data_IF_377327841964
#
_entry.id   IF_377327841964
#
_cell.length_a   1.000
_cell.length_b   1.000
_cell.length_c   1.000
_cell.angle_alpha   90.00
_cell.angle_beta   90.00
_cell.angle_gamma   90.00
#
_symmetry.space_group_name_H-M   'P 1'
#
loop_
_entity.id
_entity.type
_entity.pdbx_description
1 polymer ?
#
# COMPACT_ATOMS: atom_id res chain seq x y z
N UNK A 1 -0.76 -10.48 -10.17
CA UNK A 1 0.43 -9.97 -10.94
C UNK A 1 1.88 -9.39 -9.79
N UNK A 2 2.56 -9.50 -9.89
CA UNK A 2 3.48 -9.55 -8.48
C UNK A 2 4.22 -8.22 -9.36
N UNK A 3 4.37 -7.10 -8.31
CA UNK A 3 5.29 -5.51 -8.48
C UNK A 3 7.09 -6.14 -8.29
N UNK A 4 6.87 -6.78 -7.69
CA UNK A 4 8.60 -6.79 -7.89
C UNK A 4 9.12 -8.03 -8.94
N UNK A 5 10.40 -7.82 -9.20
CA UNK A 5 11.00 -8.82 -10.46
C UNK A 5 12.36 -9.28 -9.80
N UNK A 6 12.75 -10.07 -10.51
CA UNK A 6 13.87 -11.25 -10.11
C UNK A 6 15.01 -10.03 -10.74
N UNK A 7 16.21 -10.26 -9.63
CA UNK A 7 17.62 -9.30 -10.75
C UNK A 7 17.70 -9.68 -11.71
N UNK A 8 17.41 -10.93 -12.36
CA UNK A 8 17.58 -11.89 -13.65
C UNK A 8 16.72 -11.51 -14.32
N UNK A 9 15.65 -11.11 -14.20
CA UNK A 9 14.42 -11.02 -15.17
C UNK A 9 15.28 -9.62 -16.15
N UNK A 10 14.76 -9.68 -17.46
CA UNK A 10 15.20 -9.21 -18.50
C UNK A 10 14.10 -7.51 -18.05
N UNK A 11 15.14 -6.22 -18.67
CA UNK A 11 14.67 -4.84 -18.26
C UNK A 11 12.91 -4.93 -18.49
N UNK A 12 13.27 -5.09 -20.29
CA UNK A 12 11.35 -5.08 -20.55
C UNK A 12 10.99 -5.67 -19.97
N UNK A 13 10.57 -7.00 -18.86
CA UNK A 13 9.55 -7.42 -18.03
C UNK A 13 9.47 -6.81 -17.43
N UNK A 14 10.18 -5.88 -16.42
CA UNK A 14 10.16 -5.71 -15.34
C UNK A 14 8.91 -4.14 -15.88
N UNK A 15 9.53 -3.11 -16.92
CA UNK A 15 8.52 -2.02 -17.70
C UNK A 15 7.16 -2.70 -17.78
N UNK A 16 7.10 -4.23 -18.44
CA UNK A 16 5.85 -4.67 -18.68
C UNK A 16 4.96 -4.87 -17.60
N UNK A 17 5.54 -5.34 -16.49
CA UNK A 17 4.96 -5.93 -15.00
C UNK A 17 4.40 -4.37 -14.27
N UNK A 18 4.79 -3.08 -14.55
CA UNK A 18 4.78 -1.94 -13.78
C UNK A 18 3.70 -1.45 -14.55
N UNK A 19 3.91 -0.95 -15.78
CA UNK A 19 2.44 -0.21 -17.06
C UNK A 19 1.41 -1.41 -16.64
N UNK A 20 1.07 -3.04 -16.77
CA UNK A 20 0.11 -3.94 -16.44
C UNK A 20 -0.34 -3.45 -14.89
N UNK A 21 0.50 -3.47 -13.66
CA UNK A 21 0.00 -3.17 -12.55
C UNK A 21 -0.93 -1.44 -12.84
N UNK A 22 -0.31 -0.61 -12.95
CA UNK A 22 -0.76 0.37 -13.59
C UNK A 22 -2.07 0.44 -14.39
N UNK A 23 -2.40 -0.16 -15.60
CA UNK A 23 -3.47 -0.42 -16.04
C UNK A 23 -4.49 -1.19 -15.41
N UNK A 24 -3.92 -1.85 -14.68
CA UNK A 24 -5.02 -3.24 -13.42
C UNK A 24 -5.60 -1.80 -12.27
N UNK A 25 -5.20 -1.40 -11.93
CA UNK A 25 -5.42 0.06 -10.86
C UNK A 25 -6.08 0.90 -11.50
N UNK A 26 -5.50 1.44 -12.33
CA UNK A 26 -6.91 2.12 -13.52
C UNK A 26 -7.86 2.08 -13.85
N UNK A 27 -8.09 0.71 -14.19
CA UNK A 27 -9.62 -0.18 -14.74
C UNK A 27 -10.78 0.61 -13.87
N UNK A 28 -10.90 0.44 -12.86
CA UNK A 28 -12.05 0.90 -12.19
C UNK A 28 -11.44 2.17 -10.94
N UNK A 29 -11.45 3.07 -11.95
CA UNK A 29 -10.90 4.49 -11.07
C UNK A 29 -11.91 5.24 -10.12
N UNK A 30 -13.38 4.44 -9.73
CA UNK A 30 -14.43 4.90 -8.88
C UNK A 30 -13.60 3.89 -7.67
N UNK A 31 -12.85 3.11 -7.26
CA UNK A 31 -12.93 2.30 -6.52
C UNK A 31 -11.79 2.96 -5.59
N UNK A 32 -11.61 2.67 -4.09
CA UNK A 32 -10.62 3.54 -3.30
C UNK A 32 -9.36 2.65 -3.83
N UNK A 33 -8.54 3.67 -3.94
CA UNK A 33 -7.12 3.12 -3.54
C UNK A 33 -6.94 1.71 -2.36
N UNK A 34 -7.06 1.99 -1.40
CA UNK A 34 -6.70 0.93 -0.31
C UNK A 34 -7.13 0.13 -0.97
N UNK A 35 -8.67 -0.55 -1.06
CA UNK A 35 -9.23 -1.48 -1.96
C UNK A 35 -8.79 -2.05 -3.19
N UNK A 36 -8.29 -1.16 -3.71
CA UNK A 36 -7.55 -1.76 -5.52
C UNK A 36 -6.58 -2.37 -5.15
N UNK A 37 -5.51 -2.01 -4.22
CA UNK A 37 -4.44 -2.43 -3.52
C UNK A 37 -3.95 -3.91 -3.28
N UNK A 38 -5.22 -4.34 -2.58
CA UNK A 38 -5.85 -4.88 -1.92
C UNK A 38 -6.13 -6.75 -2.56
N UNK A 39 -6.53 -6.16 -3.95
CA UNK A 39 -6.73 -6.89 -5.27
C UNK A 39 -5.87 -7.72 -5.73
N UNK A 40 -5.76 -9.06 -5.11
CA UNK A 40 -5.03 -10.31 -5.39
C UNK A 40 -4.75 -10.10 -7.07
N UNK A 41 -6.33 -9.76 -7.68
CA UNK A 41 -6.11 -10.13 -9.08
C UNK A 41 -5.47 -8.85 -10.16
N UNK A 42 -5.57 -7.86 -9.15
CA UNK A 42 -4.74 -6.24 -9.51
C UNK A 42 -2.97 -6.55 -9.49
N UNK A 43 -2.78 -6.40 -8.02
CA UNK A 43 -1.50 -6.65 -7.62
C UNK A 43 -1.56 -7.64 -6.57
N UNK A 44 -0.89 -8.73 -6.81
CA UNK A 44 -0.71 -9.90 -5.88
C UNK A 44 0.78 -9.44 -5.01
N UNK A 45 0.20 -9.88 -3.66
CA UNK A 45 1.58 -9.95 -2.78
C UNK A 45 1.17 -8.59 -1.67
N UNK A 46 0.03 -7.61 -1.77
CA UNK A 46 -0.13 -6.42 -1.09
C UNK A 46 -0.96 -6.78 0.11
N UNK A 47 -0.16 -6.92 1.21
CA UNK A 47 -1.13 -6.86 2.39
C UNK A 47 -1.99 -6.05 2.62
N UNK A 48 -2.17 -6.07 3.74
CA UNK A 48 -2.86 -5.29 4.81
C UNK A 48 -1.58 -4.30 5.50
N UNK A 49 -0.61 -4.83 5.76
CA UNK A 49 0.60 -4.34 6.12
C UNK A 49 1.72 -3.00 4.63
N UNK A 50 1.65 -3.86 3.69
CA UNK A 50 1.96 -2.74 2.81
C UNK A 50 1.25 -2.08 2.29
N UNK A 51 0.01 -2.13 2.09
CA UNK A 51 -1.15 -1.50 1.55
C UNK A 51 -1.17 0.04 2.83
N UNK A 52 -1.08 -0.16 3.73
CA UNK A 52 -1.33 1.17 4.66
C UNK A 52 0.38 1.91 4.63
N UNK A 53 1.50 1.30 4.54
CA UNK A 53 2.68 1.72 4.16
C UNK A 53 2.50 2.48 2.97
N UNK A 54 2.52 1.35 1.43
CA UNK A 54 2.44 2.32 0.32
C UNK A 54 1.46 3.75 0.43
N UNK A 55 0.10 3.27 0.82
CA UNK A 55 -0.73 4.99 0.96
C UNK A 55 0.45 5.93 1.62
N UNK A 56 0.91 5.81 3.03
CA UNK A 56 1.62 6.71 3.78
C UNK A 56 2.54 7.17 2.71
N UNK A 57 3.76 6.40 2.06
CA UNK A 57 4.60 7.23 1.24
C UNK A 57 4.07 8.04 0.37
N UNK A 58 3.03 7.32 -0.39
CA UNK A 58 2.34 8.32 -1.23
C UNK A 58 1.75 9.65 -0.89
N UNK A 59 1.80 9.56 0.37
CA UNK A 59 0.67 10.95 0.53
C UNK A 59 -0.89 10.79 0.32
N UNK A 60 -1.31 9.82 -0.04
CA UNK A 60 -2.67 9.75 -0.07
C UNK A 60 -3.52 8.96 1.14
N UNK A 61 -4.47 9.28 1.39
CA UNK A 61 -5.70 8.88 2.19
C UNK A 61 -6.06 7.13 1.42
N UNK A 62 -6.23 6.52 2.21
CA UNK A 62 -6.51 4.97 1.84
C UNK A 62 -8.12 5.17 0.96
N UNK A 63 -8.92 5.34 1.55
CA UNK A 63 -10.02 5.84 1.01
C UNK A 63 -10.19 6.90 -0.09
N UNK A 64 -9.43 7.16 -0.78
CA UNK A 64 -9.24 8.02 -2.05
C UNK A 64 -9.84 7.48 -3.39
N UNK A 65 -10.49 7.69 -4.05
CA UNK A 65 -10.62 7.05 -5.20
C UNK A 65 -9.47 7.32 -6.30
N UNK A 66 -8.95 6.03 -7.02
CA UNK A 66 -7.88 5.58 -7.93
C UNK A 66 -8.34 6.96 -8.60
N UNK A 67 -8.98 7.40 -9.60
CA UNK A 67 -9.34 8.37 -9.90
C UNK A 67 -8.06 9.86 -9.62
N UNK A 68 -8.83 10.00 -8.74
CA UNK A 68 -7.47 10.84 -7.78
C UNK A 68 -6.30 10.40 -7.18
N UNK A 69 -5.61 9.62 -7.88
CA UNK A 69 -4.52 9.23 -7.32
C UNK A 69 -3.05 9.15 -8.21
N UNK A 70 -1.76 9.63 -8.10
CA UNK A 70 -0.66 9.12 -8.57
C UNK A 70 -0.46 7.82 -8.90
N UNK A 71 -1.17 7.26 -9.76
CA UNK A 71 -1.00 5.53 -10.06
C UNK A 71 0.29 4.90 -9.87
N UNK A 72 0.67 5.63 -10.75
CA UNK A 72 2.13 5.57 -11.34
C UNK A 72 3.27 5.53 -9.80
N UNK A 73 2.92 6.66 -9.32
CA UNK A 73 3.79 6.93 -7.85
C UNK A 73 3.80 5.90 -6.74
N UNK A 74 2.07 5.27 -6.75
CA UNK A 74 2.12 4.21 -6.00
C UNK A 74 2.60 2.76 -5.99
N UNK A 75 2.27 2.46 -7.43
CA UNK A 75 2.95 1.34 -8.18
C UNK A 75 4.60 1.36 -7.90
N UNK A 76 5.52 2.36 -8.30
CA UNK A 76 6.45 2.34 -8.32
C UNK A 76 7.31 2.60 -6.60
N UNK A 77 6.77 2.82 -5.23
CA UNK A 77 6.69 2.34 -4.13
C UNK A 77 6.11 1.33 -3.74
N UNK A 78 5.30 0.92 -3.94
CA UNK A 78 5.32 -0.60 -3.88
C UNK A 78 6.21 -1.20 -4.54
N UNK A 79 6.33 -1.73 -5.75
CA UNK A 79 7.84 -2.37 -6.03
C UNK A 79 8.93 -1.81 -5.49
N UNK A 80 9.02 -0.53 -4.88
CA UNK A 80 10.37 -0.61 -4.43
C UNK A 80 10.73 -1.60 -2.69
N UNK A 81 9.18 -1.30 -2.12
CA UNK A 81 9.19 -1.45 -0.35
C UNK A 81 9.24 -3.46 -0.67
N UNK A 82 8.46 -3.82 -1.68
CA UNK A 82 8.56 -5.23 -2.11
C UNK A 82 9.88 -5.94 -2.37
N UNK A 83 10.36 -5.39 -3.33
CA UNK A 83 11.86 -5.43 -3.72
C UNK A 83 13.11 -5.89 -2.58
N UNK A 84 13.04 -4.08 -1.74
CA UNK A 84 13.80 -4.50 -0.73
C UNK A 84 13.75 -5.27 0.57
N UNK A 85 12.41 -6.33 0.59
CA UNK A 85 12.19 -7.12 1.59
C UNK A 85 11.81 -8.52 0.80
N UNK A 86 12.39 -8.59 -0.43
CA UNK A 86 11.98 -10.13 -0.69
C UNK A 86 12.99 -11.13 -0.23
N UNK A 87 13.66 -10.88 0.51
CA UNK A 87 14.75 -12.10 1.39
C UNK A 87 14.25 -11.97 2.65
N UNK A 88 13.81 -10.89 3.17
CA UNK A 88 13.19 -11.10 4.36
C UNK A 88 12.64 -11.38 5.39
N UNK A 89 12.86 -12.08 6.55
CA UNK A 89 11.69 -12.85 7.06
C UNK A 89 10.82 -11.85 7.86
N UNK A 90 11.38 -10.26 7.96
CA UNK A 90 10.48 -9.44 8.75
C UNK A 90 10.30 -8.28 7.85
N UNK A 91 9.18 -7.54 7.85
CA UNK A 91 8.21 -6.72 6.57
C UNK A 91 9.28 -5.25 7.35
N UNK A 92 10.08 -4.62 6.52
CA UNK A 92 10.51 -3.41 6.95
C UNK A 92 10.19 -1.95 5.99
N UNK A 93 9.63 -1.37 5.91
CA UNK A 93 9.40 -0.38 5.59
C UNK A 93 9.74 1.07 5.99
N UNK A 94 10.52 1.58 6.86
CA UNK A 94 11.24 2.62 7.50
C UNK A 94 12.59 2.42 6.79
N UNK A 95 13.49 0.99 6.80
CA UNK A 95 14.55 0.86 6.81
C UNK A 95 15.40 0.33 7.86
N UNK A 96 14.36 0.67 9.03
CA UNK A 96 14.93 0.29 10.62
C UNK A 96 14.32 -1.21 10.89
N UNK A 97 15.48 -2.21 11.39
CA UNK A 97 14.82 -3.49 11.45
C UNK A 97 14.44 -3.68 12.88
N UNK A 98 14.55 -2.50 13.62
CA UNK A 98 14.64 -2.85 15.17
C UNK A 98 12.97 -2.74 15.55
N UNK A 99 12.54 -4.04 16.67
CA UNK A 99 10.96 -4.29 16.24
C UNK A 99 10.34 -2.81 17.40
N UNK A 100 9.31 -2.41 16.98
CA UNK A 100 8.46 -1.61 16.84
C UNK A 100 8.84 -0.36 16.45
N UNK A 101 10.05 -0.04 15.26
CA UNK A 101 10.22 0.94 14.29
C UNK A 101 10.40 0.57 13.13
N UNK A 102 9.99 -0.87 12.18
CA UNK A 102 9.65 -1.23 11.32
C UNK A 102 8.71 -0.43 10.04
N UNK A 103 7.42 0.06 10.91
CA UNK A 103 6.65 0.68 10.19
C UNK A 103 6.60 2.07 10.21
N UNK A 104 6.04 2.68 9.39
CA UNK A 104 5.46 4.20 9.97
C UNK A 104 4.04 4.27 10.35
N UNK A 105 3.06 3.77 9.44
CA UNK A 105 1.60 3.77 10.14
C UNK A 105 0.88 2.47 10.62
N UNK A 106 1.32 1.36 9.74
CA UNK A 106 0.77 0.03 10.20
C UNK A 106 0.95 -0.76 11.72
N UNK A 107 -0.34 -0.35 12.40
CA UNK A 107 -0.47 -1.06 13.41
C UNK A 107 -0.08 -0.08 15.02
N UNK A 108 0.38 1.30 14.17
CA UNK A 108 0.81 2.20 15.06
C UNK A 108 0.19 3.42 15.91
N UNK A 109 -1.27 2.69 15.71
CA UNK A 109 -2.37 3.90 16.20
C UNK A 109 -2.31 4.68 17.59
N UNK A 110 -2.53 5.81 17.56
CA UNK A 110 -2.59 6.21 18.93
C UNK A 110 -0.44 6.95 18.96
N UNK A 111 -0.16 6.41 17.87
CA UNK A 111 1.79 6.68 18.29
C UNK A 111 1.90 8.03 17.34
N UNK A 112 2.73 8.98 17.57
CA UNK A 112 2.87 9.65 16.49
C UNK A 112 3.83 9.85 14.89
N UNK A 113 2.95 9.84 14.27
CA UNK A 113 3.67 9.89 13.16
C UNK A 113 5.15 10.46 13.19
N UNK A 114 5.69 9.57 12.27
CA UNK A 114 7.41 9.74 12.53
C UNK A 114 7.96 11.08 11.77
N UNK A 115 6.76 11.21 10.80
CA UNK A 115 7.70 12.20 9.86
C UNK A 115 6.61 14.37 10.38
N UNK A 116 5.89 13.88 10.86
CA UNK A 116 4.66 14.99 11.42
C UNK A 116 4.56 15.38 13.10
N UNK A 117 4.95 14.20 13.00
CA UNK A 117 4.21 14.39 15.02
C UNK A 117 2.85 13.82 15.11
N UNK A 118 1.78 14.25 14.09
CA UNK A 118 0.16 13.89 14.24
C UNK A 118 0.00 12.04 15.08
N UNK A 119 -0.75 12.24 15.01
CA UNK A 119 -1.13 10.81 16.09
C UNK A 119 -2.28 10.09 14.96
N UNK A 120 -1.20 9.29 14.74
CA UNK A 120 -1.56 8.05 13.46
C UNK A 120 -3.15 7.42 14.30
N UNK A 121 -4.01 7.42 13.25
CA UNK A 121 -5.48 7.27 13.30
C UNK A 121 -5.68 5.45 12.83
N UNK A 122 -6.38 4.84 13.15
CA UNK A 122 -7.09 3.42 12.80
C UNK A 122 -8.23 3.75 13.01
N UNK A 123 -9.16 3.06 11.56
CA UNK A 123 -10.46 3.22 11.13
C UNK A 123 -10.73 2.26 10.13
N UNK A 124 -11.93 1.95 9.65
CA UNK A 124 -12.28 1.18 8.99
C UNK A 124 -12.60 2.28 7.55
N UNK A 125 -12.07 1.27 6.32
CA UNK A 125 -12.51 1.78 5.07
C UNK A 125 -13.84 0.90 4.85
N UNK A 126 -14.81 1.44 4.39
CA UNK A 126 -16.21 1.44 3.75
C UNK A 126 -16.07 0.43 2.90
N UNK A 127 -15.94 -0.72 3.02
CA UNK A 127 -15.57 -2.09 2.39
C UNK A 127 -17.32 -2.23 1.86
N UNK A 128 -17.79 -2.13 0.77
CA UNK A 128 -19.21 -2.17 0.48
C UNK A 128 -19.22 -3.11 -0.60
N UNK A 129 -18.10 -2.85 -1.34
CA UNK A 129 -17.20 -4.05 -2.72
C UNK A 129 -16.92 -5.76 -2.29
N UNK A 130 -16.96 -5.73 -1.23
CA UNK A 130 -16.01 -7.06 -0.99
C UNK A 130 -17.25 -7.71 -0.34
N UNK A 131 -18.18 -8.46 -1.09
CA UNK A 131 -19.03 -9.37 -0.15
C UNK A 131 -18.89 -9.80 1.04
N UNK A 132 -19.22 -9.45 1.85
CA UNK A 132 -19.73 -9.97 3.87
C UNK A 132 -18.39 -10.94 4.18
N UNK A 133 -17.95 -11.90 2.86
CA UNK A 133 -16.90 -12.30 3.74
C UNK A 133 -15.60 -12.17 3.81
N UNK A 134 -15.04 -11.30 3.32
CA UNK A 134 -13.77 -10.61 3.38
C UNK A 134 -12.96 -10.38 5.19
N UNK A 135 -12.06 -11.07 5.53
CA UNK A 135 -11.66 -10.90 7.66
C UNK A 135 -12.07 -8.77 7.17
N UNK A 136 -12.54 -8.96 8.50
CA UNK A 136 -12.33 -7.48 9.26
C UNK A 136 -10.87 -6.76 9.25
N UNK A 137 -9.90 -7.52 9.20
CA UNK A 137 -8.76 -6.98 9.13
C UNK A 137 -8.78 -5.88 7.76
N UNK A 138 -9.19 -6.86 6.62
CA UNK A 138 -8.86 -6.27 5.28
C UNK A 138 -9.58 -4.60 5.22
N UNK A 139 -10.45 -4.38 6.40
CA UNK A 139 -11.20 -3.17 6.66
C UNK A 139 -10.47 -1.89 7.08
N UNK A 140 -9.55 -2.74 8.28
CA UNK A 140 -8.95 -1.59 8.82
C UNK A 140 -7.69 -1.15 8.34
N UNK A 141 -7.62 0.45 8.35
CA UNK A 141 -6.72 0.80 8.13
C UNK A 141 -5.78 1.98 8.89
N UNK A 142 -4.87 2.31 8.45
CA UNK A 142 -3.93 2.96 9.48
C UNK A 142 -3.07 4.33 8.52
N UNK A 143 -3.31 5.69 8.99
CA UNK A 143 -3.04 6.38 8.29
C UNK A 143 -2.85 7.45 9.38
N UNK A 144 -1.99 8.82 8.86
CA UNK A 144 -1.25 9.89 9.36
C UNK A 144 -2.78 10.46 9.06
N UNK A 145 -3.58 11.49 9.40
CA UNK A 145 -4.46 13.01 9.00
C UNK A 145 -3.80 14.04 8.33
N UNK A 146 -2.96 14.08 8.59
CA UNK A 146 -2.10 15.69 8.41
C UNK A 146 -1.22 14.81 7.49
N UNK A 147 -0.66 13.99 7.26
CA UNK A 147 0.24 13.40 5.75
C UNK A 147 -0.26 13.14 4.65
N UNK A 148 -1.65 12.56 4.64
CA UNK A 148 -2.72 11.47 4.29
C UNK A 148 -3.93 12.40 4.48
N UNK A 149 -4.03 13.58 3.26
CA UNK A 149 -5.44 14.51 3.98
C UNK A 149 -6.35 13.45 2.90
N UNK A 150 -7.34 13.46 3.38
CA UNK A 150 -8.82 13.17 2.19
C UNK A 150 -9.11 14.22 1.89
#
# INVERSE_FOLDING_TARGET
>A
LLLHVDAHEVHGQAAHVREEAVRRLRARPERSIGTALLDQKVVAGIGNEYRAEICFLAGVHPATPVAEVDVEQVVDIGKRIMWANRNSPIRVTTGVRRAGETTYVFGRNRKRCRRCGTIIQKDSLGGVDRGGDEGELERIIWFCPHCQPL
#
